data_IF_962516965814
#
_entry.id   IF_962516965814
#
_cell.length_a   1.000
_cell.length_b   1.000
_cell.length_c   1.000
_cell.angle_alpha   90.00
_cell.angle_beta   90.00
_cell.angle_gamma   90.00
#
_symmetry.space_group_name_H-M   'P 1'
#
loop_
_entity.id
_entity.type
_entity.pdbx_description
1 polymer ?
#
# COMPACT_ATOMS: atom_id res chain seq x y z
N UNK A 1 11.04 0.49 0.23
CA UNK A 1 9.47 -0.67 0.50
C UNK A 1 9.60 -1.38 -0.69
N UNK A 2 8.91 -2.44 -0.88
CA UNK A 2 9.02 -3.57 -1.90
C UNK A 2 7.98 -3.00 -3.18
N UNK A 3 8.15 -3.52 -4.15
CA UNK A 3 7.17 -3.10 -5.57
C UNK A 3 5.57 -2.78 -5.35
N UNK A 4 5.20 -1.85 -6.03
CA UNK A 4 3.82 -1.22 -5.86
C UNK A 4 2.98 -2.18 -6.92
N UNK A 5 3.06 -3.33 -7.28
CA UNK A 5 2.25 -3.67 -8.43
C UNK A 5 0.87 -4.29 -8.17
N UNK A 6 0.54 -3.98 -6.86
CA UNK A 6 -1.17 -4.26 -6.95
C UNK A 6 -2.26 -2.84 -7.02
N UNK A 7 -3.20 -3.19 -7.77
CA UNK A 7 -3.93 -1.99 -7.90
C UNK A 7 -4.55 -1.32 -6.52
N UNK A 8 -4.40 -0.47 -6.01
CA UNK A 8 -4.64 0.94 -5.26
C UNK A 8 -6.13 0.50 -4.94
N UNK A 9 -6.42 0.40 -3.88
CA UNK A 9 -8.21 0.81 -3.15
C UNK A 9 -8.46 1.82 -2.11
N UNK A 10 -9.40 2.29 -1.73
CA UNK A 10 -9.69 3.01 -0.85
C UNK A 10 -11.10 2.79 0.18
N UNK A 11 -11.20 3.00 1.17
CA UNK A 11 -12.17 2.89 2.25
C UNK A 11 -12.80 3.94 3.22
N UNK A 12 -13.49 4.35 3.75
CA UNK A 12 -13.55 4.92 5.31
C UNK A 12 -13.70 4.13 6.54
N UNK A 13 -12.25 4.76 7.54
CA UNK A 13 -12.18 4.19 8.10
C UNK A 13 -12.86 4.30 9.41
N UNK A 14 -13.42 3.83 10.64
CA UNK A 14 -13.66 4.23 11.55
C UNK A 14 -13.79 5.44 12.48
N UNK A 15 -12.95 6.49 11.84
CA UNK A 15 -12.79 7.66 12.26
C UNK A 15 -13.18 8.64 11.14
N UNK A 16 -13.85 8.32 10.19
CA UNK A 16 -14.13 8.75 9.54
C UNK A 16 -13.57 9.30 8.15
N UNK A 17 -12.02 9.20 8.31
CA UNK A 17 -11.21 9.33 7.38
C UNK A 17 -11.41 8.43 5.93
N UNK A 18 -10.65 9.23 4.83
CA UNK A 18 -10.77 8.12 4.45
C UNK A 18 -8.96 7.55 3.71
N UNK A 19 -8.96 6.38 3.52
CA UNK A 19 -7.70 5.86 3.38
C UNK A 19 -7.25 5.29 2.15
N UNK A 20 -6.47 5.39 1.66
CA UNK A 20 -5.81 4.56 0.28
C UNK A 20 -5.01 3.60 0.74
N UNK A 21 -5.12 2.43 0.24
CA UNK A 21 -4.08 1.20 0.29
C UNK A 21 -3.36 0.61 -0.75
N UNK A 22 -2.35 0.37 -0.74
CA UNK A 22 -1.70 -0.48 -1.44
C UNK A 22 -1.21 -1.47 -0.70
N UNK A 23 -1.01 -2.66 -1.67
CA UNK A 23 -0.57 -4.04 -1.01
C UNK A 23 1.02 -3.95 -1.97
N UNK A 24 2.45 -3.57 -0.87
CA UNK A 24 3.63 -3.66 -2.05
C UNK A 24 4.40 -5.13 -1.62
N UNK A 25 4.39 -5.98 -3.13
CA UNK A 25 5.37 -6.87 -3.04
C UNK A 25 6.49 -7.08 -3.60
N UNK A 26 7.53 -7.57 -3.01
CA UNK A 26 8.93 -7.28 -4.01
C UNK A 26 8.86 -9.22 -4.40
N UNK A 27 9.86 -8.82 -5.24
CA UNK A 27 10.28 -10.43 -5.67
C UNK A 27 11.44 -10.06 -6.80
N UNK A 28 12.33 -10.72 -6.55
CA UNK A 28 14.04 -10.44 -7.05
C UNK A 28 13.79 -10.64 -8.54
N UNK A 29 13.06 -11.61 -9.32
CA UNK A 29 13.02 -11.51 -10.65
C UNK A 29 12.27 -10.39 -11.20
N UNK A 30 11.20 -9.69 -10.68
CA UNK A 30 11.28 -8.06 -11.19
C UNK A 30 11.86 -7.02 -10.48
N UNK A 31 13.42 -7.29 -10.06
CA UNK A 31 14.16 -6.11 -9.69
C UNK A 31 14.20 -5.51 -8.44
N UNK A 32 13.04 -5.94 -7.95
CA UNK A 32 12.55 -5.19 -6.69
C UNK A 32 13.19 -5.47 -5.34
N UNK A 33 12.96 -4.51 -4.71
CA UNK A 33 13.42 -5.30 -2.90
C UNK A 33 12.48 -6.47 -2.63
N UNK A 34 13.01 -7.39 -2.08
CA UNK A 34 11.91 -8.63 -1.61
C UNK A 34 11.45 -7.93 -0.31
N UNK A 35 10.12 -8.59 -0.20
CA UNK A 35 9.42 -8.24 0.26
C UNK A 35 7.87 -8.20 0.74
N UNK A 36 6.68 -8.01 1.61
CA UNK A 36 5.33 -8.06 1.48
C UNK A 36 5.18 -6.78 2.54
N UNK A 37 4.25 -6.17 1.82
CA UNK A 37 3.85 -5.06 2.93
C UNK A 37 2.08 -4.49 2.50
N UNK A 38 1.71 -4.14 3.60
CA UNK A 38 0.40 -3.16 3.25
C UNK A 38 0.63 -1.94 3.75
N UNK A 39 0.53 -1.20 2.90
CA UNK A 39 0.83 0.86 3.35
C UNK A 39 -0.80 1.26 3.00
N UNK A 40 -1.11 2.36 3.85
CA UNK A 40 -2.21 2.88 4.61
C UNK A 40 -1.71 4.52 4.04
N UNK A 41 -2.15 5.21 3.63
CA UNK A 41 -2.03 6.72 3.27
C UNK A 41 -2.58 6.97 3.81
N UNK A 42 -3.28 8.53 5.01
CA UNK A 42 -4.29 9.26 5.12
C UNK A 42 -3.54 10.75 4.34
N UNK A 43 -4.85 11.51 4.84
CA UNK A 43 -4.46 13.34 4.86
C UNK A 43 -3.67 13.50 6.07
N UNK A 44 -2.77 14.76 6.31
CA UNK A 44 -2.67 14.97 7.54
C UNK A 44 -3.76 15.94 8.48
N UNK A 45 -4.16 16.35 9.94
CA UNK A 45 -4.76 17.44 10.04
C UNK A 45 -4.03 18.77 10.00
#
# INVERSE_FOLDING_TARGET
PAGGQATPMSYTGKDGQQYVLVVVGGHGSLGTKMGDYVIAYKLPK
#
